data_IF_650938981282
#
_entry.id   IF_650938981282
#
_cell.length_a   1.000
_cell.length_b   1.000
_cell.length_c   1.000
_cell.angle_alpha   90.00
_cell.angle_beta   90.00
_cell.angle_gamma   90.00
#
_symmetry.space_group_name_H-M   'P 1'
#
loop_
_entity.id
_entity.type
_entity.pdbx_description
1 polymer ?
#
# COMPACT_ATOMS: atom_id res chain seq x y z
N UNK A 1 0.17 -22.93 -13.20
CA UNK A 1 1.44 -22.96 -12.20
C UNK A 1 1.34 -23.55 -11.23
N UNK A 2 1.67 -24.68 -10.92
CA UNK A 2 1.15 -25.36 -9.55
C UNK A 2 2.02 -24.27 -8.05
N UNK A 3 0.84 -24.06 -6.67
CA UNK A 3 1.58 -23.20 -5.66
C UNK A 3 3.04 -23.91 -4.97
N UNK A 4 3.22 -25.21 -5.26
CA UNK A 4 4.70 -25.67 -4.90
C UNK A 4 6.01 -24.70 -5.84
N UNK A 5 5.44 -24.65 -7.04
CA UNK A 5 6.51 -23.84 -8.05
C UNK A 5 6.71 -22.38 -7.35
N UNK A 6 5.41 -22.34 -7.50
CA UNK A 6 5.13 -20.57 -6.53
C UNK A 6 5.65 -20.54 -5.22
N UNK A 7 5.84 -21.13 -4.24
CA UNK A 7 6.19 -21.56 -2.52
C UNK A 7 8.34 -21.53 -2.88
N UNK A 8 8.27 -22.80 -3.90
CA UNK A 8 10.08 -22.61 -4.38
C UNK A 8 10.30 -21.42 -4.70
N UNK A 9 9.69 -20.53 -6.07
CA UNK A 9 10.42 -19.33 -6.69
C UNK A 9 10.09 -18.04 -5.65
N UNK A 10 9.55 -18.01 -4.57
CA UNK A 10 9.95 -17.40 -3.39
C UNK A 10 10.77 -17.48 -2.07
N UNK A 11 10.74 -18.87 -1.99
CA UNK A 11 12.18 -19.34 -1.21
C UNK A 11 13.25 -19.10 -2.25
N UNK A 12 13.50 -19.12 -3.20
CA UNK A 12 14.36 -19.14 -4.02
C UNK A 12 14.68 -17.19 -3.75
N UNK A 13 13.83 -16.45 -4.02
CA UNK A 13 14.34 -14.88 -4.16
C UNK A 13 14.72 -14.66 -3.06
N UNK A 14 13.80 -15.07 -1.81
CA UNK A 14 14.05 -14.54 -0.09
C UNK A 14 15.49 -15.10 -0.13
N UNK A 15 16.11 -16.43 -0.64
CA UNK A 15 17.21 -16.84 -0.18
C UNK A 15 18.46 -16.02 -1.28
N UNK A 16 18.41 -15.69 -2.27
CA UNK A 16 18.50 -14.74 -3.52
C UNK A 16 19.26 -13.27 -2.57
N UNK A 17 17.95 -12.62 -1.77
CA UNK A 17 17.72 -11.10 -1.40
C UNK A 17 18.46 -11.40 0.21
N UNK A 18 18.28 -12.28 0.68
CA UNK A 18 19.38 -12.21 1.84
C UNK A 18 20.70 -12.72 0.98
N UNK A 19 21.45 -13.07 0.34
CA UNK A 19 22.74 -13.33 0.42
C UNK A 19 22.96 -11.68 -0.30
N UNK A 20 22.31 -11.22 -1.22
CA UNK A 20 22.86 -9.83 -1.46
C UNK A 20 22.61 -8.67 -0.31
N UNK A 21 21.88 -8.56 0.78
CA UNK A 21 21.69 -7.91 1.71
C UNK A 21 23.13 -8.22 2.75
N UNK A 22 23.67 -9.64 2.41
CA UNK A 22 24.51 -9.68 3.21
C UNK A 22 25.72 -9.18 2.70
N UNK A 23 25.79 -9.26 1.58
CA UNK A 23 27.00 -8.90 0.79
C UNK A 23 27.01 -7.52 0.84
N UNK A 24 26.22 -6.41 0.45
CA UNK A 24 25.70 -5.04 0.75
C UNK A 24 26.47 -5.02 2.04
N UNK A 25 25.77 -5.40 3.25
CA UNK A 25 26.29 -5.32 4.49
C UNK A 25 28.21 -5.28 4.89
N UNK A 26 28.61 -6.17 4.02
CA UNK A 26 30.04 -6.19 3.89
C UNK A 26 30.72 -5.14 3.34
N UNK A 27 30.22 -4.89 1.51
CA UNK A 27 30.40 -3.77 0.96
C UNK A 27 30.50 -2.74 1.69
N UNK A 28 29.75 -2.11 1.98
CA UNK A 28 29.15 -0.79 3.27
C UNK A 28 30.32 -1.11 4.08
N UNK A 29 30.81 -1.96 4.87
CA UNK A 29 31.79 -2.00 6.16
C UNK A 29 33.10 -1.61 5.61
N UNK A 30 32.71 -1.94 4.76
CA UNK A 30 34.61 -2.12 3.78
C UNK A 30 34.94 -0.30 3.45
N UNK A 31 33.45 0.16 3.20
CA UNK A 31 33.69 1.42 2.65
C UNK A 31 33.34 2.65 3.74
N UNK A 32 32.58 2.39 5.16
CA UNK A 32 33.01 3.04 5.79
C UNK A 32 34.18 2.98 6.94
N UNK A 33 35.31 1.60 6.59
CA UNK A 33 36.65 1.64 6.89
C UNK A 33 37.45 3.06 5.95
N UNK A 34 37.21 3.25 4.45
CA UNK A 34 37.99 3.76 4.57
C UNK A 34 37.30 5.08 4.03
N UNK A 35 36.65 5.36 4.51
CA UNK A 35 35.98 6.75 4.47
C UNK A 35 36.64 7.13 6.33
N UNK A 36 36.74 6.40 6.73
CA UNK A 36 37.45 6.97 8.43
C UNK A 36 39.02 6.69 7.92
N UNK A 37 39.58 6.07 7.45
CA UNK A 37 40.77 6.33 7.27
C UNK A 37 41.20 7.65 6.32
N UNK A 38 40.48 8.10 5.76
CA UNK A 38 40.41 9.24 4.94
C UNK A 38 40.09 10.67 6.01
N UNK A 39 39.28 10.88 6.95
CA UNK A 39 39.31 11.99 7.38
C UNK A 39 40.44 11.94 8.88
N UNK A 40 40.78 10.95 8.83
CA UNK A 40 42.29 10.95 9.61
C UNK A 40 43.24 11.44 9.18
N UNK A 41 43.65 11.56 8.02
CA UNK A 41 44.41 12.87 6.78
C UNK A 41 43.77 13.73 6.64
N UNK A 42 43.08 14.23 7.03
CA UNK A 42 42.47 15.59 6.68
C UNK A 42 42.71 16.67 8.04
N UNK A 43 42.52 15.82 9.01
CA UNK A 43 42.61 16.45 10.28
C UNK A 43 43.91 17.53 10.68
N UNK A 44 44.92 16.28 10.14
CA UNK A 44 46.34 17.06 9.85
C UNK A 44 46.21 18.29 9.42
N UNK A 45 45.62 18.47 8.51
CA UNK A 45 46.02 19.93 7.76
C UNK A 45 45.26 21.22 7.69
N UNK A 46 44.31 21.13 8.81
CA UNK A 46 43.79 22.49 8.82
C UNK A 46 44.17 22.90 9.69
N UNK A 47 44.93 22.70 10.60
CA UNK A 47 45.40 23.91 12.18
C UNK A 47 46.49 24.80 12.11
N UNK A 48 46.02 25.56 10.69
CA UNK A 48 47.35 27.00 10.08
C UNK A 48 46.32 27.65 9.62
N UNK A 49 45.22 28.16 9.74
CA UNK A 49 44.28 29.63 9.41
C UNK A 49 43.47 29.99 10.67
N UNK A 50 44.00 30.22 11.02
CA UNK A 50 43.26 31.60 12.17
C UNK A 50 43.28 32.98 11.37
N UNK A 51 41.83 33.78 10.42
CA UNK A 51 41.88 34.82 10.40
C UNK A 51 40.72 35.08 11.09
N UNK A 52 40.12 36.22 11.28
CA UNK A 52 38.60 36.43 12.05
C UNK A 52 37.81 36.64 10.84
N UNK A 53 36.90 35.56 11.09
CA UNK A 53 35.53 36.43 9.80
C UNK A 53 34.74 37.35 10.44
N UNK A 54 34.58 38.34 9.44
CA UNK A 54 33.29 39.26 9.80
C UNK A 54 32.50 38.49 9.98
N UNK A 55 31.22 39.10 10.90
CA UNK A 55 30.23 38.63 11.46
C UNK A 55 28.78 38.82 10.51
N UNK A 56 28.88 37.92 9.71
CA UNK A 56 27.41 38.12 8.62
C UNK A 56 26.21 37.53 9.31
N UNK A 57 25.45 38.64 9.83
CA UNK A 57 24.47 38.31 10.28
C UNK A 57 23.52 37.29 9.09
N UNK A 58 23.58 36.08 9.56
CA UNK A 58 22.66 35.29 8.53
C UNK A 58 21.20 35.76 8.68
N UNK A 59 20.55 35.83 8.54
CA UNK A 59 18.93 36.23 8.18
C UNK A 59 18.17 34.68 9.18
N UNK A 60 17.65 34.90 10.03
CA UNK A 60 17.03 33.77 10.58
C UNK A 60 15.93 32.89 9.94
N UNK A 61 16.62 31.70 9.15
CA UNK A 61 15.67 30.67 8.44
C UNK A 61 14.98 29.61 8.97
N UNK A 62 14.30 29.92 10.60
CA UNK A 62 13.79 29.57 11.51
C UNK A 62 12.39 29.68 10.91
N UNK A 63 11.66 30.64 10.50
CA UNK A 63 10.38 31.03 9.79
C UNK A 63 9.90 30.72 7.97
N UNK A 64 11.27 30.38 7.72
CA UNK A 64 10.78 29.63 6.25
C UNK A 64 9.72 28.58 6.10
N UNK A 65 8.46 28.78 6.19
CA UNK A 65 7.44 27.42 6.05
C UNK A 65 7.85 27.23 4.84
N UNK A 66 8.55 26.01 4.35
CA UNK A 66 8.38 25.15 3.48
C UNK A 66 7.31 24.69 3.05
N UNK A 67 6.17 25.44 2.67
CA UNK A 67 4.91 25.29 1.21
C UNK A 67 5.40 24.07 0.71
N UNK A 68 4.58 23.16 0.91
CA UNK A 68 4.88 22.13 -0.26
C UNK A 68 3.99 22.56 -1.12
N UNK A 69 4.24 22.56 -2.43
CA UNK A 69 3.74 23.26 -3.32
C UNK A 69 3.28 21.65 -4.54
N UNK A 70 2.09 21.66 -3.85
CA UNK A 70 1.44 20.49 -4.11
C UNK A 70 1.52 20.57 -6.08
N UNK A 71 1.60 20.28 -6.75
CA UNK A 71 1.18 20.49 -8.51
C UNK A 71 -0.29 20.58 -8.75
N UNK A 72 -0.39 21.89 -8.96
CA UNK A 72 -1.62 22.23 -9.75
C UNK A 72 -2.61 21.05 -10.17
N UNK A 73 -3.74 20.27 -9.70
CA UNK A 73 -4.84 19.43 -10.59
C UNK A 73 -4.84 19.62 -12.26
N UNK A 74 -4.79 19.21 -13.16
CA UNK A 74 -4.91 19.50 -14.62
C UNK A 74 -5.88 19.92 -14.47
N UNK A 75 -6.19 21.58 -15.28
CA UNK A 75 -7.34 21.98 -15.21
C UNK A 75 -8.38 21.46 -16.14
N UNK A 76 -9.51 21.39 -15.61
CA UNK A 76 -10.79 20.56 -16.69
C UNK A 76 -10.58 21.42 -17.92
N UNK A 77 -11.08 19.90 -19.03
CA UNK A 77 -11.03 20.14 -20.27
C UNK A 77 -11.84 21.30 -20.43
N UNK A 78 -11.56 22.20 -21.39
CA UNK A 78 -12.75 22.64 -22.37
C UNK A 78 -14.05 22.26 -21.94
N UNK A 79 -15.44 22.56 -22.42
CA UNK A 79 -16.64 21.91 -22.59
C UNK A 79 -17.47 21.21 -23.91
N UNK A 80 -16.43 22.47 -24.47
CA UNK A 80 -16.43 22.34 -26.62
C UNK A 80 -15.20 22.21 -26.84
N UNK A 81 -15.52 21.66 -28.07
CA UNK A 81 -14.37 22.26 -29.13
C UNK A 81 -14.08 23.64 -29.54
N UNK A 82 -13.27 24.40 -29.31
CA UNK A 82 -13.43 25.83 -30.23
C UNK A 82 -13.01 25.63 -31.04
N UNK A 83 -13.83 26.34 -32.11
CA UNK A 83 -14.01 26.46 -33.49
C UNK A 83 -12.30 26.94 -34.16
N UNK A 84 -11.62 27.97 -33.36
CA UNK A 84 -10.13 28.35 -33.55
C UNK A 84 -9.10 27.27 -34.20
N UNK A 85 -9.33 26.19 -33.82
CA UNK A 85 -8.33 24.99 -34.07
C UNK A 85 -8.77 23.87 -34.99
N UNK A 86 -9.54 24.38 -36.17
CA UNK A 86 -10.19 23.43 -37.11
C UNK A 86 -10.58 22.42 -37.20
N UNK A 87 -11.44 22.05 -35.49
CA UNK A 87 -11.97 20.70 -34.80
C UNK A 87 -13.48 21.31 -34.42
N UNK A 88 -14.16 21.70 -35.60
CA UNK A 88 -15.37 22.03 -35.02
C UNK A 88 -16.13 20.37 -34.78
N UNK A 89 -16.31 20.32 -33.13
CA UNK A 89 -16.66 18.97 -32.88
C UNK A 89 -17.71 19.44 -32.38
N UNK A 90 -19.16 18.89 -32.93
CA UNK A 90 -20.65 20.03 -32.73
C UNK A 90 -21.04 18.83 -31.20
N UNK A 91 -19.80 18.12 -30.45
CA UNK A 91 -20.38 17.36 -29.48
C UNK A 91 -19.55 17.85 -28.22
N UNK A 92 -20.46 18.26 -27.18
CA UNK A 92 -20.26 18.65 -25.97
C UNK A 92 -18.99 18.03 -25.50
N UNK A 93 -18.25 18.42 -24.31
CA UNK A 93 -16.98 17.71 -23.55
C UNK A 93 -17.62 16.35 -22.79
N UNK A 94 -18.57 16.54 -22.26
CA UNK A 94 -19.28 15.90 -21.07
C UNK A 94 -20.26 14.48 -22.41
N UNK A 95 -20.22 14.54 -23.21
CA UNK A 95 -20.83 13.49 -23.99
C UNK A 95 -19.59 12.62 -25.26
N UNK A 96 -18.61 13.11 -25.04
CA UNK A 96 -17.39 12.64 -25.65
C UNK A 96 -16.46 11.89 -24.19
N UNK A 97 -16.78 12.74 -22.98
CA UNK A 97 -16.21 11.66 -21.47
C UNK A 97 -17.18 10.32 -21.77
N UNK A 98 -18.42 10.36 -22.35
CA UNK A 98 -19.09 9.26 -22.10
C UNK A 98 -19.07 8.25 -23.26
N UNK A 99 -18.69 8.62 -24.20
CA UNK A 99 -17.59 7.81 -25.48
C UNK A 99 -16.68 7.26 -25.01
N UNK A 100 -15.84 8.36 -24.37
CA UNK A 100 -14.70 7.57 -24.28
C UNK A 100 -14.23 6.65 -22.64
N UNK A 101 -15.37 6.43 -22.05
CA UNK A 101 -15.83 5.62 -20.81
C UNK A 101 -16.23 3.78 -21.69
N UNK A 102 -16.67 3.61 -22.47
CA UNK A 102 -16.59 2.67 -23.28
C UNK A 102 -15.65 1.97 -23.95
N UNK A 103 -14.67 3.11 -24.03
CA UNK A 103 -13.11 2.73 -24.35
C UNK A 103 -12.12 1.99 -23.59
N UNK A 104 -11.57 0.58 -24.24
CA UNK A 104 -10.22 -0.06 -23.25
C UNK A 104 -9.58 0.79 -22.91
N UNK A 105 -8.46 0.95 -21.60
CA UNK A 105 -7.62 2.03 -22.04
C UNK A 105 -6.67 1.78 -22.50
N UNK A 106 -6.35 1.12 -23.53
CA UNK A 106 -5.23 1.12 -24.57
C UNK A 106 -5.74 2.27 -25.81
N UNK A 107 -7.54 1.88 -25.71
CA UNK A 107 -7.96 2.29 -27.05
C UNK A 107 -8.04 3.80 -26.81
N UNK A 108 -8.36 4.20 -25.15
CA UNK A 108 -8.22 5.79 -25.07
C UNK A 108 -7.45 6.17 -25.20
N UNK A 109 -6.18 5.38 -25.10
CA UNK A 109 -4.66 6.38 -25.26
C UNK A 109 -4.46 6.19 -26.85
N UNK A 110 -4.84 5.73 -27.52
CA UNK A 110 -5.24 5.55 -29.30
C UNK A 110 -5.95 6.75 -29.48
N UNK A 111 -6.80 7.37 -28.72
CA UNK A 111 -7.72 8.51 -29.01
C UNK A 111 -7.07 9.53 -28.70
N UNK A 112 -6.26 9.82 -27.85
CA UNK A 112 -5.69 10.95 -27.32
C UNK A 112 -4.40 11.29 -27.99
N UNK A 113 -3.84 10.52 -28.85
CA UNK A 113 -3.16 10.97 -30.18
C UNK A 113 -3.88 11.77 -31.23
N UNK A 114 -5.05 11.39 -31.36
CA UNK A 114 -5.60 11.66 -32.76
C UNK A 114 -5.60 13.43 -32.83
N UNK A 115 -5.91 13.89 -31.53
CA UNK A 115 -6.21 15.66 -31.86
C UNK A 115 -5.35 16.07 -30.64
N UNK A 116 -5.53 17.30 -30.28
CA UNK A 116 -4.97 18.06 -28.99
C UNK A 116 -5.88 18.10 -27.74
N UNK A 117 -7.60 17.97 -28.18
CA UNK A 117 -8.74 18.50 -27.53
C UNK A 117 -9.19 17.22 -27.09
N UNK A 118 -8.55 15.91 -28.26
CA UNK A 118 -9.00 14.57 -27.47
C UNK A 118 -8.05 13.92 -26.57
N UNK A 119 -6.49 14.50 -26.69
CA UNK A 119 -5.69 14.20 -25.71
C UNK A 119 -6.00 14.91 -24.28
N UNK A 120 -6.74 15.99 -24.47
CA UNK A 120 -6.80 16.96 -22.83
C UNK A 120 -8.01 16.57 -22.71
N UNK A 121 -9.17 15.69 -23.26
CA UNK A 121 -10.61 15.02 -22.33
C UNK A 121 -9.74 13.99 -22.44
N UNK A 122 -9.24 13.27 -22.95
CA UNK A 122 -8.58 11.74 -22.57
C UNK A 122 -7.80 11.67 -20.92
N UNK A 123 -7.51 12.69 -20.48
CA UNK A 123 -7.18 13.27 -19.15
C UNK A 123 -8.18 13.33 -17.99
N UNK A 124 -9.59 12.90 -18.44
CA UNK A 124 -10.28 13.30 -17.42
C UNK A 124 -10.66 12.22 -16.24
N UNK A 125 -10.48 12.41 -15.35
CA UNK A 125 -10.56 11.91 -13.87
C UNK A 125 -11.65 10.68 -14.29
N UNK A 126 -13.04 10.76 -14.52
CA UNK A 126 -13.56 10.15 -14.94
C UNK A 126 -13.47 8.57 -15.47
N UNK A 127 -12.67 8.87 -16.57
CA UNK A 127 -12.03 7.98 -17.24
C UNK A 127 -11.07 6.72 -16.78
N UNK A 128 -10.40 7.38 -15.38
CA UNK A 128 -9.29 6.68 -15.02
C UNK A 128 -9.32 6.52 -13.32
N UNK A 129 -10.53 6.19 -13.17
CA UNK A 129 -10.82 5.84 -11.93
C UNK A 129 -10.16 4.63 -11.34
N UNK A 130 -9.73 3.67 -11.92
CA UNK A 130 -8.70 2.48 -11.74
C UNK A 130 -7.73 2.37 -12.44
N UNK A 131 -6.17 2.56 -12.12
CA UNK A 131 -5.05 2.26 -12.76
C UNK A 131 -4.00 0.77 -12.53
N UNK A 132 -4.18 0.05 -12.97
CA UNK A 132 -3.38 -1.19 -12.64
C UNK A 132 -1.91 -1.18 -13.58
N UNK A 133 -1.05 -1.05 -12.56
CA UNK A 133 0.48 -1.17 -13.34
C UNK A 133 1.22 -2.40 -12.58
N UNK A 134 0.45 -3.70 -12.24
CA UNK A 134 0.99 -4.69 -11.57
C UNK A 134 2.06 -5.55 -12.69
N UNK A 135 2.85 -6.19 -11.93
CA UNK A 135 3.77 -6.74 -12.62
C UNK A 135 4.70 -5.73 -13.77
N UNK A 136 4.21 -4.02 -13.75
CA UNK A 136 5.22 -3.53 -14.66
C UNK A 136 6.42 -2.99 -14.15
N UNK A 137 7.34 -3.03 -15.16
CA UNK A 137 8.95 -2.26 -15.06
C UNK A 137 8.32 -0.98 -14.96
N UNK A 138 8.13 0.10 -13.42
CA UNK A 138 8.35 1.54 -13.61
C UNK A 138 9.27 2.68 -13.81
N UNK A 139 8.59 3.25 -14.58
CA UNK A 139 9.56 4.20 -15.05
C UNK A 139 9.47 5.60 -14.75
N UNK A 140 9.79 7.03 -15.02
CA UNK A 140 9.20 7.98 -14.32
C UNK A 140 8.40 8.51 -15.28
N UNK A 141 8.43 8.17 -16.29
CA UNK A 141 6.68 8.58 -17.51
C UNK A 141 5.64 7.75 -16.93
N UNK A 142 5.63 6.17 -15.90
CA UNK A 142 4.37 5.90 -16.42
C UNK A 142 4.04 6.93 -14.12
N UNK A 143 4.73 7.46 -13.68
CA UNK A 143 4.33 7.88 -12.88
C UNK A 143 4.07 9.39 -12.52
N UNK A 144 4.51 9.82 -13.58
CA UNK A 144 3.77 11.03 -14.16
C UNK A 144 2.66 11.14 -15.16
N UNK A 145 2.19 10.06 -15.64
CA UNK A 145 0.75 9.45 -16.65
C UNK A 145 0.09 9.23 -15.27
N UNK A 146 0.59 8.60 -14.16
CA UNK A 146 -0.50 8.44 -12.87
C UNK A 146 -0.99 9.62 -12.15
N UNK A 147 -0.09 10.62 -11.94
CA UNK A 147 -0.19 11.79 -11.61
C UNK A 147 -1.29 12.73 -12.43
N UNK A 148 -0.86 12.83 -13.57
CA UNK A 148 -2.02 13.86 -14.79
C UNK A 148 -3.33 13.33 -14.82
N UNK A 149 -3.49 11.33 -14.44
CA UNK A 149 -5.20 10.79 -13.93
C UNK A 149 -5.78 10.98 -13.16
N UNK A 150 -5.30 10.92 -11.85
CA UNK A 150 -5.90 11.48 -10.45
C UNK A 150 -6.49 10.00 -10.38
N UNK A 151 -5.79 8.95 -10.27
CA UNK A 151 -7.00 7.62 -10.09
C UNK A 151 -7.49 7.74 -8.54
N UNK A 152 -8.06 6.63 -8.19
CA UNK A 152 -8.89 6.48 -6.42
C UNK A 152 -8.54 5.40 -6.27
N UNK A 153 -8.41 4.80 -7.55
CA UNK A 153 -7.88 2.75 -7.31
C UNK A 153 -5.98 2.80 -8.05
N UNK A 154 -5.34 2.28 -7.64
CA UNK A 154 -4.06 2.25 -8.04
C UNK A 154 -3.33 0.74 -7.62
N UNK A 155 -3.02 0.20 -8.65
CA UNK A 155 -2.36 -1.36 -8.49
C UNK A 155 -1.10 -0.92 -8.74
N UNK A 156 -0.44 -1.44 -7.97
CA UNK A 156 0.82 -0.85 -7.96
C UNK A 156 1.76 -2.54 -7.63
N UNK A 157 1.15 -3.42 -7.17
CA UNK A 157 1.75 -5.24 -6.97
C UNK A 157 2.77 -5.37 -7.90
N UNK A 158 4.03 -6.07 -7.07
CA UNK A 158 5.00 -6.79 -8.47
C UNK A 158 5.30 -5.96 -8.67
N UNK A 159 5.49 -4.65 -8.34
CA UNK A 159 6.75 -3.70 -9.11
C UNK A 159 8.05 -3.44 -8.44
N UNK A 160 8.93 -2.82 -9.38
CA UNK A 160 10.27 -2.22 -8.20
C UNK A 160 9.84 -0.23 -8.03
N UNK A 161 8.96 -0.35 -6.98
CA UNK A 161 8.59 0.97 -6.80
C UNK A 161 9.41 1.22 -5.74
N UNK A 162 10.25 2.75 -5.81
CA UNK A 162 10.95 2.68 -4.82
C UNK A 162 10.55 3.66 -3.64
N UNK A 163 11.04 3.32 -2.29
CA UNK A 163 10.23 4.32 -1.20
C UNK A 163 10.30 5.93 -1.56
N UNK A 164 11.08 6.64 -2.32
CA UNK A 164 10.87 7.61 -3.36
C UNK A 164 9.94 7.97 -4.13
N UNK A 165 10.05 6.95 -4.61
CA UNK A 165 8.98 7.15 -5.84
C UNK A 165 7.39 7.23 -5.30
N UNK A 166 7.37 6.21 -4.03
CA UNK A 166 5.90 6.32 -3.49
C UNK A 166 5.44 6.78 -2.92
N UNK A 167 6.28 7.90 -1.89
CA UNK A 167 6.26 9.05 -1.27
C UNK A 167 5.90 10.42 -1.86
N UNK A 168 6.48 10.60 -3.03
CA UNK A 168 6.01 11.61 -4.41
C UNK A 168 4.63 11.08 -4.85
N UNK A 169 4.57 10.20 -5.42
CA UNK A 169 3.09 9.33 -5.73
C UNK A 169 1.74 9.97 -4.52
N UNK A 170 2.55 9.84 -3.55
CA UNK A 170 1.36 9.88 -2.36
C UNK A 170 1.16 11.13 -2.13
N UNK A 171 2.16 12.19 -1.78
CA UNK A 171 2.23 13.68 -2.47
C UNK A 171 1.31 14.08 -2.98
N UNK A 172 1.01 13.68 -4.37
CA UNK A 172 0.24 13.69 -5.57
C UNK A 172 -0.65 13.35 -5.82
N UNK A 173 -1.26 12.19 -5.31
CA UNK A 173 -2.52 12.15 -4.87
C UNK A 173 -3.47 11.51 -4.12
N UNK A 174 -4.01 12.94 -3.85
CA UNK A 174 -4.94 13.47 -2.41
C UNK A 174 -6.29 12.50 -3.07
N UNK A 175 -6.48 11.89 -3.80
CA UNK A 175 -8.04 11.33 -4.20
C UNK A 175 -7.53 10.08 -4.29
N UNK A 176 -6.48 9.38 -3.94
CA UNK A 176 -6.57 7.88 -3.83
C UNK A 176 -6.93 7.64 -2.93
N UNK A 177 -7.62 6.30 -2.86
CA UNK A 177 -8.70 5.75 -2.45
C UNK A 177 -8.22 4.13 -1.86
N UNK A 178 -7.67 3.33 -2.86
CA UNK A 178 -7.56 2.24 -3.06
C UNK A 178 -6.14 2.11 -3.37
N UNK A 179 -5.08 1.61 -2.92
CA UNK A 179 -3.85 1.39 -3.19
C UNK A 179 -3.64 -0.16 -2.68
N UNK A 180 -2.89 -1.14 -4.16
CA UNK A 180 -2.35 -2.27 -4.30
C UNK A 180 -0.67 -2.32 -4.06
N UNK A 181 -0.23 -3.01 -3.16
CA UNK A 181 1.55 -2.59 -3.03
C UNK A 181 2.08 -4.24 -2.85
N UNK A 182 1.40 -5.29 -3.57
CA UNK A 182 1.59 -6.65 -2.83
C UNK A 182 2.62 -7.09 -3.62
N UNK A 183 3.44 -7.87 -3.21
CA UNK A 183 4.90 -8.32 -3.55
C UNK A 183 6.15 -7.17 -3.61
N UNK A 184 5.90 -6.21 -2.95
CA UNK A 184 6.80 -5.16 -3.44
C UNK A 184 7.91 -5.22 -1.90
N UNK A 185 8.43 -4.50 -1.42
CA UNK A 185 9.62 -3.95 0.02
C UNK A 185 8.84 -3.50 1.14
N UNK A 186 8.75 -4.01 1.88
CA UNK A 186 9.39 -3.21 3.37
C UNK A 186 9.44 -1.13 3.02
N UNK A 187 10.57 -1.32 2.45
CA UNK A 187 11.52 -0.07 2.55
C UNK A 187 10.57 0.48 1.60
N UNK A 188 10.07 0.52 0.35
CA UNK A 188 9.25 1.02 -0.34
C UNK A 188 7.77 1.59 0.47
N UNK A 189 7.06 0.50 1.15
CA UNK A 189 5.65 0.55 1.79
C UNK A 189 5.82 1.55 2.93
N UNK A 190 7.07 1.72 3.73
CA UNK A 190 7.21 2.47 4.45
C UNK A 190 7.10 4.02 4.39
N UNK A 191 7.22 4.14 2.83
CA UNK A 191 6.81 5.67 2.52
C UNK A 191 5.25 5.90 3.30
N UNK A 192 4.34 5.03 3.49
CA UNK A 192 3.03 5.78 3.81
C UNK A 192 3.04 5.87 5.03
N UNK A 193 3.91 5.67 5.67
CA UNK A 193 4.26 5.71 7.59
C UNK A 193 4.02 7.29 7.61
N UNK A 194 4.48 8.19 6.66
CA UNK A 194 4.24 9.42 6.81
C UNK A 194 3.05 10.57 6.71
N UNK A 195 2.74 11.47 7.19
CA UNK A 195 1.93 12.16 7.43
C UNK A 195 1.23 13.03 5.90
N UNK A 196 1.72 12.25 4.95
CA UNK A 196 1.08 12.86 3.08
C UNK A 196 0.80 11.59 2.76
N UNK A 197 0.60 10.25 3.42
CA UNK A 197 -0.41 9.70 2.79
C UNK A 197 -1.83 9.66 3.17
N UNK A 198 -2.62 9.71 1.13
CA UNK A 198 -3.59 10.09 1.65
C UNK A 198 -4.86 8.89 2.34
N UNK A 199 -6.06 9.59 2.64
CA UNK A 199 -6.63 8.49 3.54
C UNK A 199 -7.38 7.20 2.63
N UNK A 200 -6.27 6.50 3.19
CA UNK A 200 -6.77 5.25 2.09
C UNK A 200 -7.96 4.53 2.81
N UNK A 201 -9.00 3.71 1.61
CA UNK A 201 -9.94 2.71 2.55
C UNK A 201 -10.06 1.60 2.02
N UNK A 202 -8.94 1.03 1.40
CA UNK A 202 -8.37 -0.02 1.14
C UNK A 202 -6.71 -0.39 0.83
N UNK A 203 -6.32 -0.97 1.68
CA UNK A 203 -4.67 -0.97 1.70
C UNK A 203 -4.41 -2.49 1.40
N UNK A 204 -3.65 -2.78 0.70
CA UNK A 204 -3.13 -4.01 0.16
C UNK A 204 -1.64 -4.15 0.18
N UNK A 205 -0.95 -4.96 1.05
CA UNK A 205 0.36 -4.79 1.23
C UNK A 205 0.97 -6.72 1.57
N UNK A 206 -0.17 -7.39 0.54
CA UNK A 206 0.34 -9.34 0.70
C UNK A 206 1.48 -9.15 0.31
N UNK A 207 2.01 -10.30 0.83
CA UNK A 207 3.60 -10.75 0.49
C UNK A 207 4.52 -10.07 0.62
N UNK A 208 4.33 -8.54 0.90
CA UNK A 208 5.85 -7.64 1.28
C UNK A 208 6.45 -8.22 1.71
N UNK A 209 7.92 -8.09 1.28
CA UNK A 209 9.11 -8.93 1.74
C UNK A 209 9.01 -7.95 3.36
N UNK A 210 9.55 -8.95 4.33
CA UNK A 210 10.23 -8.36 5.26
C UNK A 210 9.07 -7.59 6.23
N UNK A 211 7.67 -8.06 6.29
CA UNK A 211 6.73 -7.39 7.33
C UNK A 211 6.94 -8.22 8.84
N UNK A 212 6.93 -7.28 9.81
CA UNK A 212 6.84 -7.68 10.82
C UNK A 212 6.11 -6.76 11.87
N UNK A 213 5.20 -7.12 13.17
CA UNK A 213 4.64 -6.65 14.04
C UNK A 213 5.02 -4.96 14.07
N UNK A 214 6.39 -4.35 14.09
CA UNK A 214 6.87 -3.14 14.00
C UNK A 214 6.24 -2.36 13.32
N UNK A 215 6.73 -2.57 12.15
CA UNK A 215 6.15 -2.40 10.91
C UNK A 215 4.99 -2.14 10.55
N UNK A 216 3.56 -2.97 10.97
CA UNK A 216 2.08 -3.01 11.46
C UNK A 216 1.81 -2.02 11.76
N UNK A 217 2.66 -1.87 13.40
CA UNK A 217 2.44 -0.74 14.10
C UNK A 217 2.66 0.64 13.36
N UNK A 218 3.89 0.94 12.87
CA UNK A 218 4.24 2.06 12.50
C UNK A 218 3.92 2.64 11.38
N UNK A 219 3.29 1.19 10.67
CA UNK A 219 1.94 1.76 9.33
C UNK A 219 0.70 2.64 9.53
N UNK A 220 0.26 1.48 10.96
CA UNK A 220 -1.42 1.99 11.11
C UNK A 220 -1.25 3.15 12.48
N UNK A 221 -0.10 3.02 13.18
CA UNK A 221 -0.21 4.24 14.53
C UNK A 221 -0.06 5.73 13.59
N UNK A 222 -0.77 6.97 14.48
CA UNK A 222 -0.54 8.55 14.17
C UNK A 222 1.03 8.36 13.20
N UNK A 223 1.21 9.62 12.46
CA UNK A 223 2.72 9.68 12.22
C UNK A 223 3.40 10.08 13.10
N UNK A 224 5.03 10.26 13.56
CA UNK A 224 5.68 11.14 13.94
C UNK A 224 6.52 12.26 13.51
N UNK A 225 5.05 12.42 12.33
CA UNK A 225 6.08 13.28 11.72
C UNK A 225 5.36 15.00 12.18
N UNK A 226 5.54 16.18 13.28
CA UNK A 226 5.28 16.89 13.92
C UNK A 226 5.00 18.53 13.59
N UNK A 227 4.72 18.42 12.15
CA UNK A 227 4.18 19.62 11.05
C UNK A 227 3.54 20.16 11.88
N UNK A 228 3.73 21.70 12.04
CA UNK A 228 2.87 22.68 12.75
C UNK A 228 1.97 22.47 10.92
N UNK A 229 -0.14 22.72 12.03
CA UNK A 229 -0.99 22.84 11.11
C UNK A 229 -1.44 21.28 10.65
N UNK A 230 -0.96 20.51 10.53
CA UNK A 230 -1.45 18.82 10.61
C UNK A 230 -1.84 18.38 12.07
N UNK A 231 -3.01 17.52 11.86
CA UNK A 231 -3.78 17.22 13.07
C UNK A 231 -3.39 15.72 13.31
N UNK A 232 -1.70 15.81 13.79
CA UNK A 232 -1.12 14.10 13.97
C UNK A 232 -1.84 13.38 14.50
N UNK A 233 -2.84 13.30 15.26
CA UNK A 233 -3.47 12.50 16.73
C UNK A 233 -3.60 11.31 16.18
N UNK A 234 -4.40 11.46 15.01
CA UNK A 234 -5.03 9.81 14.11
C UNK A 234 -4.08 9.63 12.94
N UNK A 235 -4.26 8.13 13.03
CA UNK A 235 -4.27 7.04 12.38
C UNK A 235 -4.46 7.57 10.85
N UNK A 236 -3.37 7.23 9.82
CA UNK A 236 -3.96 7.28 8.34
C UNK A 236 -4.42 6.68 7.69
N UNK A 237 -4.93 5.42 8.25
CA UNK A 237 -5.70 4.35 7.99
C UNK A 237 -6.65 4.22 8.73
N UNK A 238 -7.62 5.31 9.54
CA UNK A 238 -8.56 5.57 10.07
C UNK A 238 -10.09 5.36 9.41
N UNK A 239 -9.78 5.45 7.77
CA UNK A 239 -10.71 5.12 7.35
C UNK A 239 -10.75 4.04 6.12
N UNK A 240 -9.86 3.15 6.54
CA UNK A 240 -9.65 2.20 5.85
C UNK A 240 -10.56 1.11 6.10
N UNK A 241 -11.23 0.21 4.89
CA UNK A 241 -12.02 -0.29 5.15
C UNK A 241 -11.93 -1.69 4.86
N UNK A 242 -10.87 -2.00 4.35
CA UNK A 242 -10.02 -3.27 3.11
C UNK A 242 -8.39 -3.62 3.80
N UNK A 243 -8.40 -4.19 4.66
CA UNK A 243 -6.83 -4.11 5.15
C UNK A 243 -6.44 -5.96 4.46
N UNK A 244 -5.29 -5.60 3.59
CA UNK A 244 -4.73 -7.18 3.50
C UNK A 244 -3.12 -6.91 3.89
N UNK A 245 -2.62 -8.46 4.65
CA UNK A 245 -1.78 -8.05 5.31
C UNK A 245 -1.54 -9.74 4.77
N UNK A 246 -1.73 -11.01 3.88
CA UNK A 246 -1.59 -11.43 3.81
C UNK A 246 -0.39 -12.60 2.85
N UNK A 247 0.43 -13.41 4.28
CA UNK A 247 1.73 -13.62 3.33
C UNK A 247 2.86 -12.75 4.79
N UNK A 248 2.14 -11.95 5.58
CA UNK A 248 3.16 -11.54 6.48
C UNK A 248 3.77 -12.32 8.07
N UNK A 249 5.10 -12.15 8.21
CA UNK A 249 5.46 -12.48 9.28
C UNK A 249 4.94 -11.60 10.46
N UNK A 250 3.38 -11.79 11.03
CA UNK A 250 3.19 -11.02 12.15
C UNK A 250 2.42 -11.82 12.60
N UNK A 251 2.98 -11.36 14.47
CA UNK A 251 1.92 -11.97 15.47
C UNK A 251 0.55 -11.38 15.56
N UNK A 252 -0.02 -11.84 17.01
CA UNK A 252 -0.69 -10.96 17.77
C UNK A 252 -0.54 -9.49 17.76
N UNK A 253 0.31 -9.45 18.50
CA UNK A 253 1.03 -7.57 18.55
C UNK A 253 0.51 -6.70 17.84
N UNK A 254 0.75 -7.58 16.36
CA UNK A 254 0.23 -6.45 15.27
C UNK A 254 -1.27 -6.18 15.00
N UNK A 255 -1.92 -7.02 15.22
CA UNK A 255 -3.36 -7.14 15.68
C UNK A 255 -3.65 -5.98 16.51
N UNK A 256 -3.39 -6.09 17.63
CA UNK A 256 -3.76 -5.18 19.23
C UNK A 256 -3.75 -3.98 18.37
N UNK A 257 -1.97 -3.72 17.71
CA UNK A 257 -1.87 -1.87 16.94
C UNK A 257 -2.81 -1.92 15.83
N UNK A 258 -3.51 -2.66 15.26
CA UNK A 258 -4.78 -2.77 13.84
C UNK A 258 -5.62 -2.48 14.71
N UNK A 259 -6.41 -2.79 15.55
CA UNK A 259 -7.20 -2.72 16.27
C UNK A 259 -7.81 -1.16 17.15
N UNK A 260 -6.22 -0.98 17.63
CA UNK A 260 -6.58 0.43 18.66
C UNK A 260 -6.48 1.42 17.15
N UNK A 261 -5.94 1.09 16.29
CA UNK A 261 -6.05 2.22 15.34
C UNK A 261 -7.01 2.54 14.22
N UNK A 262 -7.17 1.41 13.35
CA UNK A 262 -8.18 1.18 12.32
C UNK A 262 -9.47 0.48 12.67
N UNK A 263 -10.01 1.27 13.51
CA UNK A 263 -11.76 0.97 13.76
C UNK A 263 -13.09 0.83 12.83
N UNK A 264 -12.84 1.27 11.58
CA UNK A 264 -13.67 0.93 10.78
C UNK A 264 -13.54 -0.13 9.28
N UNK A 265 -12.67 -1.48 10.19
CA UNK A 265 -12.47 -2.46 9.26
C UNK A 265 -13.94 -3.23 9.02
N UNK A 266 -13.61 -3.40 7.74
CA UNK A 266 -14.99 -4.29 7.48
C UNK A 266 -14.24 -5.85 6.66
N UNK A 267 -13.07 -5.55 5.94
CA UNK A 267 -12.75 -7.27 5.26
C UNK A 267 -11.07 -6.82 6.00
N UNK A 268 -10.80 -8.06 6.76
CA UNK A 268 -9.23 -8.32 7.05
C UNK A 268 -8.88 -9.57 6.52
N UNK A 269 -7.67 -9.43 6.17
CA UNK A 269 -7.08 -11.09 5.23
C UNK A 269 -5.69 -10.79 5.92
N UNK A 270 -5.37 -12.30 6.85
CA UNK A 270 -4.52 -12.67 7.80
C UNK A 270 -4.08 -13.67 6.64
N UNK A 271 -4.37 -14.35 6.00
CA UNK A 271 -4.01 -15.43 5.25
C UNK A 271 -2.43 -15.65 4.86
N UNK A 272 -1.85 -16.58 5.23
CA UNK A 272 -0.20 -17.71 5.34
C UNK A 272 0.19 -16.51 6.11
N UNK A 273 -0.43 -15.59 7.36
CA UNK A 273 0.30 -15.59 8.63
C UNK A 273 0.51 -16.28 9.78
N UNK A 274 1.44 -17.00 10.04
CA UNK A 274 1.80 -18.61 10.81
C UNK A 274 2.42 -17.86 12.36
N UNK A 275 2.21 -16.69 12.41
CA UNK A 275 2.16 -15.75 13.77
C UNK A 275 0.65 -15.60 14.52
N UNK A 276 -0.61 -15.17 13.81
CA UNK A 276 -2.09 -15.72 14.41
C UNK A 276 -2.26 -16.85 14.62
N UNK A 277 -2.53 -17.07 15.87
CA UNK A 277 -3.39 -18.43 16.89
C UNK A 277 -4.84 -17.42 17.51
N UNK A 278 -5.11 -18.16 18.74
CA UNK A 278 -6.55 -18.09 18.62
C UNK A 278 -7.15 -16.71 19.43
N UNK A 279 -6.19 -16.47 20.28
CA UNK A 279 -5.64 -15.34 20.99
C UNK A 279 -6.07 -13.79 20.37
N UNK A 280 -5.50 -14.03 18.61
CA UNK A 280 -5.11 -13.14 18.01
C UNK A 280 -6.90 -12.93 17.48
N UNK A 281 -7.77 -13.72 17.48
CA UNK A 281 -9.27 -13.69 17.11
C UNK A 281 -9.98 -13.41 18.15
N UNK A 282 -9.76 -13.75 19.66
CA UNK A 282 -10.17 -13.32 20.65
C UNK A 282 -10.44 -11.85 20.95
N UNK A 283 -9.08 -11.39 20.50
CA UNK A 283 -8.19 -9.75 20.50
C UNK A 283 -9.67 -8.85 19.25
N UNK A 284 -9.49 -9.27 18.27
CA UNK A 284 -10.35 -8.89 17.26
C UNK A 284 -12.16 -8.62 17.88
N UNK A 285 -12.21 -9.78 18.63
CA UNK A 285 -13.42 -10.16 19.20
C UNK A 285 -13.82 -8.93 20.59
N UNK A 286 -12.96 -8.87 20.66
CA UNK A 286 -13.34 -8.12 21.95
C UNK A 286 -13.48 -6.24 21.52
N UNK A 287 -12.78 -5.86 20.41
CA UNK A 287 -11.79 -4.64 19.73
C UNK A 287 -13.24 -4.09 19.12
N UNK A 288 -13.54 -2.53 19.21
CA UNK A 288 -14.79 -2.22 18.43
C UNK A 288 -14.42 -2.45 16.90
N UNK A 289 -13.79 -2.99 16.49
CA UNK A 289 -13.63 -3.51 14.78
C UNK A 289 -14.37 -4.65 14.71
N UNK A 290 -14.81 -5.17 15.60
CA UNK A 290 -15.91 -6.51 15.68
C UNK A 290 -17.29 -6.36 15.12
N UNK A 291 -17.70 -5.14 15.09
CA UNK A 291 -19.41 -4.34 15.10
C UNK A 291 -18.84 -4.22 13.88
N UNK A 292 -17.80 -3.87 12.79
CA UNK A 292 -17.92 -3.21 11.30
C UNK A 292 -17.76 -4.72 10.26
N UNK A 293 -16.21 -5.45 11.24
CA UNK A 293 -16.07 -6.97 10.32
C UNK A 293 -17.23 -7.44 9.76
N UNK A 294 -17.13 -7.84 8.57
CA UNK A 294 -17.87 -8.65 7.31
C UNK A 294 -17.11 -10.06 6.98
N UNK A 295 -15.77 -9.78 6.74
CA UNK A 295 -15.11 -10.82 6.30
C UNK A 295 -13.83 -11.17 6.71
N UNK A 296 -13.58 -11.91 7.16
CA UNK A 296 -11.60 -12.38 7.82
C UNK A 296 -11.64 -13.14 6.79
N UNK A 297 -10.36 -13.06 6.30
CA UNK A 297 -9.15 -14.52 5.51
C UNK A 297 -8.49 -15.18 6.29
N UNK A 298 -8.58 -15.81 6.60
CA UNK A 298 -7.30 -16.79 7.80
C UNK A 298 -6.46 -17.87 7.18
N UNK A 299 -6.76 -18.01 5.38
CA UNK A 299 -6.00 -19.28 4.81
C UNK A 299 -4.60 -19.89 5.64
N UNK A 300 -4.65 -20.85 5.94
CA UNK A 300 -3.17 -21.18 5.92
C UNK A 300 -2.71 -20.54 7.40
N UNK A 301 -3.27 -19.76 7.77
CA UNK A 301 -2.89 -19.63 9.64
C UNK A 301 -2.84 -21.17 10.19
N UNK A 302 -1.62 -21.54 10.04
CA UNK A 302 -1.57 -22.93 11.04
C UNK A 302 -1.55 -22.72 12.03
N UNK A 303 -1.14 -22.12 12.92
CA UNK A 303 -1.79 -21.89 14.38
C UNK A 303 -3.09 -21.54 15.20
N UNK A 304 -4.35 -21.18 14.12
CA UNK A 304 -5.45 -21.42 14.69
C UNK A 304 -6.11 -22.73 14.60
N UNK A 305 -6.94 -23.08 15.63
CA UNK A 305 -7.16 -24.33 16.07
C UNK A 305 -8.86 -24.32 16.06
N UNK A 306 -9.67 -25.08 16.33
CA UNK A 306 -11.29 -24.94 16.36
C UNK A 306 -11.77 -23.76 17.46
N UNK A 307 -11.01 -23.42 18.30
CA UNK A 307 -11.71 -22.43 19.31
C UNK A 307 -11.58 -21.46 18.99
N UNK A 308 -11.28 -20.93 17.66
CA UNK A 308 -11.15 -19.97 17.40
C UNK A 308 -12.82 -19.07 16.52
N UNK A 309 -13.38 -20.55 16.33
CA UNK A 309 -14.73 -20.04 15.99
C UNK A 309 -15.83 -19.97 17.42
N UNK A 310 -15.24 -19.98 18.31
CA UNK A 310 -16.11 -19.69 19.53
C UNK A 310 -16.07 -17.98 19.64
N UNK A 311 -14.47 -17.69 19.38
CA UNK A 311 -14.46 -15.94 18.68
C UNK A 311 -15.12 -15.48 17.93
N UNK A 312 -15.03 -16.27 16.63
CA UNK A 312 -15.73 -15.41 15.82
C UNK A 312 -17.13 -15.38 15.89
N UNK A 313 -18.18 -16.24 16.47
CA UNK A 313 -19.22 -16.26 16.90
C UNK A 313 -19.82 -15.01 17.37
N UNK A 314 -18.44 -13.94 18.05
CA UNK A 314 -18.91 -13.11 18.61
C UNK A 314 -19.06 -11.42 17.58
N UNK A 315 -18.87 -11.88 16.31
CA UNK A 315 -18.61 -10.70 15.57
C UNK A 315 -20.31 -10.67 14.66
N UNK A 316 -21.16 -9.66 14.95
CA UNK A 316 -22.37 -9.37 14.83
C UNK A 316 -22.80 -9.08 13.50
N UNK A 317 -21.81 -9.22 12.41
CA UNK A 317 -21.86 -8.69 10.88
C UNK A 317 -20.86 -9.79 9.90
N UNK A 318 -20.47 -11.11 10.71
CA UNK A 318 -19.53 -11.79 9.95
C UNK A 318 -20.76 -12.88 8.57
N UNK A 319 -20.23 -12.01 7.63
CA UNK A 319 -20.78 -12.99 6.40
C UNK A 319 -19.89 -14.05 6.05
N UNK A 320 -18.05 -13.39 6.38
CA UNK A 320 -17.32 -14.51 5.45
C UNK A 320 -16.59 -14.72 6.08
N UNK A 321 -16.45 -16.04 6.53
CA UNK A 321 -14.87 -16.74 6.67
C UNK A 321 -13.88 -17.70 5.76
N UNK A 322 -12.64 -17.41 5.49
CA UNK A 322 -12.10 -17.59 4.69
C UNK A 322 -11.15 -18.69 5.59
N UNK A 323 -10.85 -20.06 5.87
CA UNK A 323 -10.14 -21.13 6.60
C UNK A 323 -9.50 -21.70 5.62
N UNK A 324 -9.60 -21.71 4.32
CA UNK A 324 -8.88 -23.11 3.70
C UNK A 324 -7.43 -23.03 4.51
N UNK A 325 -6.59 -24.81 4.58
CA UNK A 325 -5.64 -24.75 4.96
C UNK A 325 -5.23 -24.55 5.99
N UNK A 326 -5.94 -24.52 6.92
CA UNK A 326 -5.49 -24.57 8.85
C UNK A 326 -5.85 -26.25 9.01
N UNK A 327 -4.15 -26.50 9.23
CA UNK A 327 -3.88 -27.41 9.86
C UNK A 327 -4.96 -28.19 11.06
N UNK A 328 -5.75 -27.59 11.80
CA UNK A 328 -6.39 -28.04 12.97
C UNK A 328 -7.88 -27.60 13.27
N UNK A 329 -8.33 -26.99 12.17
CA UNK A 329 -9.73 -26.65 11.59
C UNK A 329 -10.65 -27.85 11.07
N UNK A 330 -11.47 -28.59 11.59
CA UNK A 330 -11.65 -29.44 11.04
C UNK A 330 -12.57 -29.15 9.90
N UNK A 331 -13.30 -30.28 9.39
CA UNK A 331 -15.30 -30.20 8.05
C UNK A 331 -16.04 -29.74 8.86
N UNK A 332 -15.96 -30.58 10.22
CA UNK A 332 -17.08 -30.54 11.34
C UNK A 332 -16.78 -29.27 12.15
N UNK A 333 -16.13 -28.52 12.97
CA UNK A 333 -15.88 -27.38 12.69
C UNK A 333 -16.17 -26.32 12.41
N UNK A 334 -16.52 -26.35 10.89
CA UNK A 334 -16.33 -25.39 9.87
C UNK A 334 -18.74 -25.51 9.79
N UNK A 335 -19.03 -26.38 9.30
CA UNK A 335 -20.25 -27.12 8.95
C UNK A 335 -20.96 -27.20 10.87
N UNK A 336 -20.27 -26.69 12.04
CA UNK A 336 -21.06 -27.05 13.27
C UNK A 336 -21.36 -25.32 13.51
N UNK A 337 -20.13 -24.46 13.02
CA UNK A 337 -20.17 -23.13 12.99
C UNK A 337 -21.68 -22.47 11.99
N UNK A 338 -21.27 -22.91 10.91
CA UNK A 338 -22.09 -22.36 10.10
C UNK A 338 -23.89 -22.80 10.32
N UNK A 339 -23.98 -24.09 11.03
CA UNK A 339 -25.30 -24.35 11.64
C UNK A 339 -25.68 -23.38 12.73
N UNK A 340 -25.35 -22.81 13.51
CA UNK A 340 -25.07 -21.83 14.57
C UNK A 340 -25.19 -20.16 14.09
N UNK A 341 -24.76 -20.26 12.54
CA UNK A 341 -24.70 -18.70 12.21
C UNK A 341 -24.69 -18.84 10.48
N UNK A 342 -26.60 -19.09 10.25
CA UNK A 342 -26.83 -19.44 9.26
C UNK A 342 -25.97 -17.91 7.38
N UNK A 343 -25.82 -17.28 8.29
CA UNK A 343 -25.90 -15.85 7.82
C UNK A 343 -24.49 -16.02 7.16
N UNK A 344 -23.44 -16.63 7.75
CA UNK A 344 -21.89 -16.42 8.02
C UNK A 344 -21.67 -18.14 6.94
N UNK A 345 -20.79 -17.42 5.65
CA UNK A 345 -19.87 -18.70 4.65
C UNK A 345 -18.61 -18.99 5.20
N UNK A 346 -18.70 -20.01 5.37
CA UNK A 346 -16.93 -20.65 6.11
C UNK A 346 -16.61 -21.38 5.00
N UNK A 347 -15.52 -20.65 4.16
CA UNK A 347 -14.82 -21.46 3.12
C UNK A 347 -13.43 -22.18 3.55
N UNK A 348 -13.47 -23.75 3.41
CA UNK A 348 -12.58 -24.62 3.83
C UNK A 348 -11.89 -25.72 3.67
N UNK A 349 -12.37 -26.28 2.14
CA UNK A 349 -12.08 -26.81 0.92
C UNK A 349 -10.61 -26.62 0.69
N UNK A 350 -9.88 -26.94 0.82
CA UNK A 350 -8.47 -26.87 -0.21
C UNK A 350 -8.91 -27.28 -1.78
N UNK A 351 -8.96 -26.81 -2.67
CA UNK A 351 -9.68 -27.40 -4.11
C UNK A 351 -8.32 -27.88 -4.51
N UNK A 352 -7.41 -28.80 -4.14
CA UNK A 352 -6.64 -29.39 -4.26
C UNK A 352 -6.94 -30.78 -4.58
N UNK A 353 -7.47 -30.83 -6.34
CA UNK A 353 -7.11 -32.22 -6.93
C UNK A 353 -6.19 -32.44 -7.26
N UNK A 354 -5.49 -33.38 -6.36
CA UNK A 354 -4.19 -34.24 -6.43
C UNK A 354 -4.55 -34.81 -8.09
N UNK A 355 -3.78 -34.33 -9.27
CA UNK A 355 -3.22 -35.01 -10.14
C UNK A 355 -2.50 -35.77 -9.92
N UNK A 356 -3.28 -37.43 -9.82
CA UNK A 356 -2.00 -38.64 -9.85
C UNK A 356 -1.61 -38.89 -10.89
#
# INVERSE_FOLDING_TARGET
MSFLSFKWHLIAVQSRQSKLAAERSTTRKQKEKEVNGEEQKTSSLMSSLNEPATNIILPDMSAVRKYVVRPAPVPPPPRYVQTTTGSNHPLEHNLWVRVFSLLSPADLVRCMRVCKTWNRWGYDRRLWISIDLSRCRLRQTHLIGIIRRQPKSLNLSWTNVSHRQLAWLMERLPHLRKLRLAGNSWPAVSALCGCRCPLLSLLDIAWVAVVYDGCVRDLVSPPRDHRPGLDVSQSRLRRCTELVLSGSDITNDALESVVQHVLTLECLDLSYCVGIDDDGIRLLSEAPTSQTLTTIRLTGCLCLTSSCFVYLSRFPRLCTVAAEGCSEITEKDCVDFMSLHPECTVSWKEHYKRVE
#
